data_IF_995916973858
#
_entry.id   IF_995916973858
#
_cell.length_a   1.000
_cell.length_b   1.000
_cell.length_c   1.000
_cell.angle_alpha   90.00
_cell.angle_beta   90.00
_cell.angle_gamma   90.00
#
_symmetry.space_group_name_H-M   'P 1'
#
loop_
_entity.id
_entity.type
_entity.pdbx_description
1 polymer ?
#
# COMPACT_ATOMS: atom_id res chain seq x y z
N UNK A 1 42.62 3.78 -7.24
CA UNK A 1 42.27 4.03 -5.88
C UNK A 1 41.81 2.82 -5.54
N UNK A 2 42.43 1.78 -4.18
CA UNK A 2 41.59 0.61 -3.55
C UNK A 2 40.56 0.67 -2.65
N UNK A 3 39.66 -0.18 -3.14
CA UNK A 3 38.44 -0.05 -2.34
C UNK A 3 38.77 -0.76 -1.39
N UNK A 4 38.89 -0.84 -0.18
CA UNK A 4 39.77 -1.22 1.02
C UNK A 4 38.22 -1.89 1.61
N UNK A 5 38.19 -3.52 1.75
CA UNK A 5 36.77 -4.16 2.17
C UNK A 5 37.16 -3.80 3.67
N UNK A 6 36.59 -3.41 4.70
CA UNK A 6 36.58 -3.40 6.33
C UNK A 6 35.87 -4.66 6.66
N UNK A 7 36.48 -5.66 7.34
CA UNK A 7 36.09 -6.83 8.07
C UNK A 7 34.71 -6.32 8.62
N UNK A 8 33.91 -7.50 8.13
CA UNK A 8 32.45 -7.68 9.54
C UNK A 8 33.05 -7.22 11.16
N UNK A 9 33.57 -8.04 11.83
CA UNK A 9 34.15 -7.62 12.89
C UNK A 9 34.50 -6.25 13.38
N UNK A 10 35.33 -5.53 12.16
CA UNK A 10 35.85 -4.18 12.72
C UNK A 10 34.30 -3.08 12.67
N UNK A 11 33.53 -2.84 11.70
CA UNK A 11 32.35 -2.70 11.49
C UNK A 11 31.22 -2.69 12.88
N UNK A 12 31.50 -3.72 13.59
CA UNK A 12 30.22 -3.85 14.74
C UNK A 12 30.77 -3.48 16.24
N UNK A 13 32.75 -2.92 16.25
CA UNK A 13 33.01 -2.47 17.56
C UNK A 13 32.55 -1.17 18.15
N UNK A 14 32.37 0.25 16.85
CA UNK A 14 32.41 1.34 17.74
C UNK A 14 30.96 1.91 16.76
N UNK A 15 29.52 2.23 16.48
CA UNK A 15 29.36 3.02 15.74
C UNK A 15 30.12 4.64 15.92
N UNK A 16 29.46 5.13 14.68
CA UNK A 16 30.38 6.86 14.90
C UNK A 16 29.21 7.58 15.93
N UNK A 17 29.61 8.39 16.72
CA UNK A 17 28.60 9.77 17.31
C UNK A 17 27.34 9.76 16.24
N UNK A 18 26.62 9.44 16.51
CA UNK A 18 25.38 9.85 15.59
C UNK A 18 24.83 11.25 15.84
N UNK A 19 24.62 11.89 15.40
CA UNK A 19 24.08 13.39 16.21
C UNK A 19 22.38 13.12 15.56
N UNK A 20 21.73 12.62 17.22
CA UNK A 20 20.49 12.42 16.86
C UNK A 20 19.56 13.92 16.53
N UNK A 21 19.89 15.00 16.83
CA UNK A 21 18.68 15.61 15.40
C UNK A 21 18.95 15.11 13.49
N UNK A 22 19.92 14.87 13.31
CA UNK A 22 19.93 14.32 11.83
C UNK A 22 19.09 13.13 11.81
N UNK A 23 19.00 12.53 12.84
CA UNK A 23 18.31 10.96 12.80
C UNK A 23 16.84 10.97 13.47
N UNK A 24 16.27 12.17 14.31
CA UNK A 24 15.19 12.45 14.15
C UNK A 24 14.71 13.26 12.76
N UNK A 25 15.40 14.22 12.36
CA UNK A 25 15.21 14.64 11.18
C UNK A 25 14.77 13.46 9.89
N UNK A 26 15.20 12.43 9.81
CA UNK A 26 15.37 11.25 8.55
C UNK A 26 14.20 10.79 9.42
N UNK A 27 13.88 10.61 10.41
CA UNK A 27 12.66 9.56 10.90
C UNK A 27 11.32 10.37 11.32
N UNK A 28 11.05 11.44 11.86
CA UNK A 28 10.12 12.28 11.65
C UNK A 28 10.02 13.35 10.46
N UNK A 29 10.87 12.90 9.01
CA UNK A 29 10.56 13.86 8.08
C UNK A 29 9.85 15.05 8.65
N UNK A 30 11.06 16.61 7.49
CA UNK A 30 10.48 17.14 7.38
C UNK A 30 9.29 17.25 6.41
N UNK A 31 7.78 18.17 6.51
CA UNK A 31 7.18 17.94 5.75
C UNK A 31 7.24 18.50 4.02
N UNK A 32 7.44 17.25 3.26
CA UNK A 32 8.01 17.15 1.90
C UNK A 32 7.41 18.57 1.38
N UNK A 33 8.06 19.42 0.95
CA UNK A 33 7.87 20.08 -0.39
C UNK A 33 7.06 19.41 -1.39
N UNK A 34 5.81 19.92 -2.07
CA UNK A 34 5.20 19.65 -2.26
C UNK A 34 5.04 19.04 -3.35
N UNK A 35 4.76 17.66 -4.53
CA UNK A 35 4.86 17.57 -5.33
C UNK A 35 4.09 18.41 -6.21
N UNK A 36 4.19 18.52 -7.34
CA UNK A 36 3.31 19.21 -8.52
C UNK A 36 1.96 18.56 -8.95
N UNK A 37 1.34 18.96 -8.47
CA UNK A 37 0.14 18.79 -8.96
C UNK A 37 -0.65 18.14 -9.78
N UNK A 38 -0.61 16.39 -9.65
CA UNK A 38 -1.31 15.95 -10.93
C UNK A 38 -2.54 16.08 -10.24
N UNK A 39 -3.64 16.93 -11.32
CA UNK A 39 -5.20 17.48 -10.30
C UNK A 39 -5.60 16.38 -9.80
N UNK A 40 -5.70 16.77 -8.34
CA UNK A 40 -6.40 15.86 -7.45
C UNK A 40 -7.99 16.35 -7.50
N UNK A 41 -8.74 15.49 -8.29
CA UNK A 41 -10.08 15.52 -8.57
C UNK A 41 -10.44 15.42 -7.11
N UNK A 42 -11.35 16.39 -5.96
CA UNK A 42 -11.63 15.93 -4.22
C UNK A 42 -11.81 14.48 -4.66
N UNK A 43 -11.20 13.78 -3.58
CA UNK A 43 -11.45 11.96 -3.38
C UNK A 43 -12.53 12.53 -2.29
N UNK A 44 -13.85 12.22 -2.65
CA UNK A 44 -15.25 11.92 -1.93
C UNK A 44 -14.79 11.16 -0.57
N UNK A 45 -14.25 11.93 0.65
CA UNK A 45 -13.60 10.57 1.71
C UNK A 45 -14.77 9.18 1.64
N UNK A 46 -14.41 7.89 0.68
CA UNK A 46 -15.12 6.49 1.28
C UNK A 46 -15.02 6.47 2.61
N UNK A 47 -15.88 6.12 3.23
CA UNK A 47 -15.98 5.52 4.57
C UNK A 47 -16.11 4.03 4.58
N UNK A 48 -15.09 3.44 4.46
CA UNK A 48 -15.24 2.00 4.39
C UNK A 48 -15.30 1.70 6.12
N UNK A 49 -16.17 0.25 6.32
CA UNK A 49 -16.44 -0.15 6.69
C UNK A 49 -15.71 -1.82 6.90
N UNK A 50 -15.89 -2.78 8.14
CA UNK A 50 -15.31 -3.82 8.32
C UNK A 50 -16.29 -5.03 7.88
N UNK A 51 -16.18 -5.70 6.94
CA UNK A 51 -17.05 -6.49 6.42
C UNK A 51 -16.12 -8.26 6.81
N UNK A 52 -16.80 -8.72 7.93
CA UNK A 52 -16.44 -10.00 8.19
C UNK A 52 -17.09 -11.32 7.51
N UNK A 53 -17.06 -12.07 6.23
CA UNK A 53 -17.86 -12.76 6.28
C UNK A 53 -17.43 -14.46 5.54
N UNK A 54 -17.21 -15.56 5.48
CA UNK A 54 -17.28 -16.52 5.12
C UNK A 54 -17.64 -16.96 3.80
N UNK A 55 -17.03 -17.07 3.02
CA UNK A 55 -17.08 -17.54 1.29
C UNK A 55 -16.37 -19.11 1.31
N UNK A 56 -16.65 -19.69 0.17
CA UNK A 56 -16.09 -20.54 -0.66
C UNK A 56 -14.24 -20.43 -0.72
N UNK A 57 -14.06 -21.61 -0.55
CA UNK A 57 -12.18 -21.66 -0.57
C UNK A 57 -11.96 -21.34 -2.01
N UNK A 58 -12.51 -22.08 -3.11
CA UNK A 58 -12.11 -22.11 -4.28
C UNK A 58 -12.32 -20.36 -4.53
N UNK A 59 -13.77 -19.67 -4.27
CA UNK A 59 -13.62 -18.09 -4.59
C UNK A 59 -12.09 -17.38 -4.13
N UNK A 60 -12.16 -17.97 -2.76
CA UNK A 60 -11.30 -16.96 -1.85
C UNK A 60 -9.51 -17.26 -2.97
N UNK A 61 -9.21 -18.31 -2.92
CA UNK A 61 -7.94 -18.97 -3.97
C UNK A 61 -8.41 -18.01 -5.38
N UNK A 62 -9.05 -18.37 -5.92
CA UNK A 62 -9.29 -17.61 -7.25
C UNK A 62 -9.31 -15.52 -7.14
N UNK A 63 -9.82 -15.34 -6.31
CA UNK A 63 -9.88 -13.80 -5.78
C UNK A 63 -8.22 -13.66 -5.70
N UNK A 64 -7.96 -14.37 -4.63
CA UNK A 64 -6.20 -13.48 -3.97
C UNK A 64 -5.36 -13.66 -5.59
N UNK A 65 -5.52 -14.73 -6.33
CA UNK A 65 -4.91 -15.21 -7.79
C UNK A 65 -5.24 -13.58 -8.70
N UNK A 66 -6.68 -13.43 -8.77
CA UNK A 66 -6.68 -12.46 -9.83
C UNK A 66 -6.06 -11.12 -9.11
N UNK A 67 -6.14 -11.00 -8.00
CA UNK A 67 -6.13 -9.82 -7.31
C UNK A 67 -4.51 -9.76 -7.60
N UNK A 68 -3.48 -10.43 -7.48
CA UNK A 68 -1.80 -10.56 -7.29
C UNK A 68 -1.68 -10.90 -9.02
N UNK A 69 -2.49 -10.99 -10.14
CA UNK A 69 -2.28 -10.74 -11.64
C UNK A 69 -2.38 -9.07 -12.19
N UNK A 70 -3.45 -8.68 -11.44
CA UNK A 70 -3.66 -7.23 -11.93
C UNK A 70 -3.01 -6.48 -10.85
N UNK A 71 -2.27 -6.62 -10.14
CA UNK A 71 -1.00 -6.04 -9.57
C UNK A 71 0.00 -5.69 -10.02
N UNK A 72 0.41 -6.97 -10.80
CA UNK A 72 1.91 -7.42 -11.79
C UNK A 72 1.50 -6.69 -13.04
N UNK A 73 0.09 -6.49 -13.42
CA UNK A 73 -0.08 -6.22 -14.57
C UNK A 73 -0.26 -4.36 -14.92
N UNK A 74 -0.45 -4.09 -13.41
CA UNK A 74 -0.66 -2.77 -13.03
C UNK A 74 -2.15 -2.35 -13.21
N UNK A 75 -3.25 -3.13 -13.55
CA UNK A 75 -4.14 -3.05 -14.15
C UNK A 75 -5.73 -2.72 -12.47
N UNK A 76 -6.04 -1.63 -12.90
CA UNK A 76 -7.18 -1.05 -11.40
C UNK A 76 -8.43 -1.24 -12.19
N UNK A 77 -9.42 -1.89 -11.29
CA UNK A 77 -8.77 -2.25 -9.78
C UNK A 77 -8.02 -3.97 -9.20
N UNK A 78 -7.14 -3.17 -8.57
CA UNK A 78 -6.39 -4.47 -7.84
C UNK A 78 -6.35 -4.70 -7.01
N UNK A 79 -7.27 -4.40 -5.92
CA UNK A 79 -6.65 -4.81 -4.37
C UNK A 79 -8.62 -5.58 -4.35
N UNK A 80 -8.46 -6.75 -3.47
CA UNK A 80 -9.37 -7.56 -3.28
C UNK A 80 -10.39 -6.67 -2.94
N UNK A 81 -10.20 -5.84 -1.52
CA UNK A 81 -11.91 -5.00 -1.32
C UNK A 81 -12.34 -4.33 -2.02
N UNK A 82 -11.74 -3.60 -3.80
CA UNK A 82 -11.85 -2.91 -4.95
C UNK A 82 -12.83 -4.19 -5.72
N UNK A 83 -12.05 -5.01 -5.97
CA UNK A 83 -12.38 -6.12 -6.80
C UNK A 83 -13.89 -6.16 -6.90
N UNK A 84 -14.16 -6.81 -5.21
CA UNK A 84 -15.61 -7.03 -4.41
C UNK A 84 -16.21 -5.99 -4.23
N UNK A 85 -15.87 -4.71 -4.32
CA UNK A 85 -16.79 -3.48 -4.15
C UNK A 85 -17.11 -3.59 -5.74
N UNK A 86 -16.54 -3.46 -6.81
CA UNK A 86 -16.66 -3.69 -8.44
C UNK A 86 -17.65 -4.52 -8.79
N UNK A 87 -17.27 -5.80 -7.64
CA UNK A 87 -18.62 -6.91 -8.09
C UNK A 87 -20.04 -6.97 -7.39
N UNK A 88 -19.98 -6.69 -6.11
CA UNK A 88 -21.08 -6.10 -5.81
C UNK A 88 -22.04 -4.75 -5.98
N UNK A 89 -21.44 -3.66 -6.45
CA UNK A 89 -22.15 -2.74 -6.75
C UNK A 89 -23.42 -3.16 -7.67
N UNK A 90 -23.14 -3.64 -9.05
CA UNK A 90 -23.93 -3.76 -9.75
C UNK A 90 -25.16 -4.84 -9.14
N UNK A 91 -24.75 -6.05 -8.34
CA UNK A 91 -25.98 -6.38 -7.78
C UNK A 91 -26.58 -6.00 -6.56
N UNK A 92 -26.06 -5.01 -5.91
CA UNK A 92 -26.78 -4.12 -4.61
C UNK A 92 -27.75 -3.20 -5.57
N UNK A 93 -27.22 -2.61 -6.90
CA UNK A 93 -28.39 -1.86 -7.50
C UNK A 93 -29.16 -1.93 -8.37
N UNK A 94 -29.27 -3.20 -9.06
CA UNK A 94 -30.27 -4.08 -9.90
C UNK A 94 -31.39 -4.76 -8.80
N UNK A 95 -31.17 -4.69 -7.17
CA UNK A 95 -31.61 -5.24 -6.36
C UNK A 95 -32.41 -4.02 -5.48
N UNK A 96 -32.20 -3.01 -6.01
CA UNK A 96 -32.56 -1.52 -5.56
C UNK A 96 -31.98 -1.23 -3.96
N UNK A 97 -30.91 -1.90 -3.67
CA UNK A 97 -30.02 -1.46 -2.00
C UNK A 97 -29.14 -0.65 -2.30
N UNK A 98 -28.66 -0.14 -3.65
CA UNK A 98 -27.84 0.73 -3.61
C UNK A 98 -28.83 2.12 -4.97
N UNK A 99 -28.80 3.33 -4.61
CA UNK A 99 -29.62 3.83 -5.40
C UNK A 99 -27.94 4.98 -6.07
#
# INVERSE_FOLDING_TARGET
>A
MADQRRSLTEGLQQPPPADTKVEKAFVFGKPAAARPNGAETPATQVNRAQLSTRIRDDYFRALKRASLERQMDGVEPSTIVEIIEEALEPWLKSNGYLR
#
